data_IF_166943475639
#
_entry.id   IF_166943475639
#
_cell.length_a   1.000
_cell.length_b   1.000
_cell.length_c   1.000
_cell.angle_alpha   90.00
_cell.angle_beta   90.00
_cell.angle_gamma   90.00
#
_symmetry.space_group_name_H-M   'P 1'
#
loop_
_entity.id
_entity.type
_entity.pdbx_description
1 polymer ?
#
# COMPACT_ATOMS: atom_id res chain seq x y z
N UNK A 1 -6.10 -3.89 9.18
CA UNK A 1 -7.03 -3.02 9.46
C UNK A 1 -6.01 -1.13 9.68
N UNK A 2 -6.22 -0.30 9.38
CA UNK A 2 -5.66 0.92 9.82
C UNK A 2 -6.12 1.27 11.07
N UNK A 3 -5.31 1.48 12.21
CA UNK A 3 -5.39 1.81 13.45
C UNK A 3 -5.57 2.95 14.01
N UNK A 4 -4.37 3.69 13.24
CA UNK A 4 -4.34 5.22 13.15
C UNK A 4 -3.91 6.11 12.45
N UNK A 5 -4.14 7.10 12.10
CA UNK A 5 -3.64 8.01 11.61
C UNK A 5 -3.49 9.42 11.86
N UNK A 6 -1.68 9.88 11.96
CA UNK A 6 -1.43 11.04 12.42
C UNK A 6 -0.70 11.90 11.39
N UNK A 7 -1.06 12.83 11.53
CA UNK A 7 -1.28 14.02 10.08
C UNK A 7 -0.63 15.33 10.56
N UNK A 8 0.45 15.42 9.73
CA UNK A 8 1.43 17.09 10.19
C UNK A 8 1.14 18.04 8.77
N UNK A 9 0.60 19.22 9.23
CA UNK A 9 0.94 20.26 8.15
C UNK A 9 0.41 19.58 6.51
N UNK A 10 -0.50 19.24 6.35
CA UNK A 10 -0.86 19.17 5.30
C UNK A 10 -2.49 20.60 5.68
N UNK A 11 -2.31 21.17 3.83
CA UNK A 11 -3.17 22.03 3.94
C UNK A 11 -3.80 23.16 4.99
N UNK A 12 -5.06 23.13 5.65
CA UNK A 12 -5.78 23.19 6.37
C UNK A 12 -5.21 22.79 7.72
N UNK A 13 -4.73 21.69 7.76
CA UNK A 13 -4.73 20.76 9.16
C UNK A 13 -3.21 21.23 9.61
N UNK A 14 -3.14 21.52 10.51
CA UNK A 14 -1.56 21.77 11.36
C UNK A 14 -1.00 20.92 11.84
N UNK A 15 -1.68 19.68 12.74
CA UNK A 15 -2.23 18.29 13.02
C UNK A 15 -3.23 18.07 13.71
N UNK A 16 -3.37 16.45 12.91
CA UNK A 16 -4.57 15.42 13.64
C UNK A 16 -4.13 14.36 13.94
N UNK A 17 -4.73 13.76 14.75
CA UNK A 17 -4.08 11.88 15.29
C UNK A 17 -5.88 11.78 15.37
N UNK A 18 -5.93 10.76 14.57
CA UNK A 18 -7.08 9.70 14.69
C UNK A 18 -7.14 8.40 14.70
N UNK A 19 -7.55 7.68 15.89
CA UNK A 19 -7.84 6.67 16.37
C UNK A 19 -8.76 5.90 15.53
N UNK A 20 -8.60 4.83 14.97
CA UNK A 20 -9.65 4.07 14.36
C UNK A 20 -10.12 2.63 14.90
N UNK A 21 -11.37 2.44 15.18
CA UNK A 21 -11.84 1.46 16.16
C UNK A 21 -11.88 0.32 14.93
N UNK A 22 -12.03 -1.21 15.62
CA UNK A 22 -12.84 -1.90 14.36
C UNK A 22 -14.07 -1.90 14.03
N UNK A 23 -14.47 -2.64 12.60
CA UNK A 23 -15.77 -2.00 12.68
C UNK A 23 -16.05 -0.55 11.42
N UNK A 24 -17.09 0.05 11.37
CA UNK A 24 -16.98 0.96 10.60
C UNK A 24 -17.31 2.20 11.64
N UNK A 25 -16.25 3.25 10.81
CA UNK A 25 -15.79 5.04 11.23
C UNK A 25 -16.15 5.67 10.35
N UNK A 26 -17.50 6.46 10.58
CA UNK A 26 -17.60 7.43 9.03
C UNK A 26 -16.76 9.25 9.58
N UNK A 27 -16.59 9.24 8.96
CA UNK A 27 -15.80 11.17 8.85
C UNK A 27 -16.72 12.19 8.16
N UNK A 28 -17.45 12.64 9.03
CA UNK A 28 -18.24 13.86 9.01
C UNK A 28 -17.83 15.03 9.34
N UNK A 29 -18.30 16.15 8.76
CA UNK A 29 -18.04 17.35 8.72
C UNK A 29 -18.51 18.10 7.54
N UNK A 30 -18.22 19.63 8.13
CA UNK A 30 -18.66 20.88 6.95
C UNK A 30 -17.90 20.69 5.63
N UNK A 31 -18.03 21.22 3.96
CA UNK A 31 -17.47 21.95 3.46
C UNK A 31 -15.83 22.55 3.79
N UNK A 32 -14.62 22.10 3.28
CA UNK A 32 -13.76 22.85 4.05
C UNK A 32 -12.90 22.48 5.43
N UNK A 33 -13.40 21.72 6.01
CA UNK A 33 -13.37 21.51 7.63
C UNK A 33 -12.15 20.23 7.68
N UNK A 34 -11.10 19.80 6.38
CA UNK A 34 -10.24 19.16 6.24
C UNK A 34 -10.48 17.40 5.89
N UNK A 35 -11.87 17.29 5.58
CA UNK A 35 -11.81 16.35 5.26
C UNK A 35 -10.96 15.52 3.92
N UNK A 36 -10.63 16.41 2.32
CA UNK A 36 -10.49 16.05 1.79
C UNK A 36 -9.04 15.71 1.99
N UNK A 37 -8.17 16.58 2.90
CA UNK A 37 -7.00 16.63 3.47
C UNK A 37 -6.46 15.26 4.46
N UNK A 38 -7.52 14.51 4.58
CA UNK A 38 -7.59 13.40 5.43
C UNK A 38 -7.41 12.42 4.65
N UNK A 39 -7.88 12.51 3.10
CA UNK A 39 -8.36 11.50 2.27
C UNK A 39 -6.80 11.33 1.53
N UNK A 40 -6.09 13.23 1.29
CA UNK A 40 -4.94 13.04 0.63
C UNK A 40 -3.80 12.46 1.25
N UNK A 41 -3.91 12.44 2.61
CA UNK A 41 -3.02 11.84 3.69
C UNK A 41 -3.38 10.41 3.75
N UNK A 42 -4.10 10.08 3.90
CA UNK A 42 -4.12 8.30 3.16
C UNK A 42 -3.75 7.65 2.05
N UNK A 43 -4.23 8.89 0.97
CA UNK A 43 -3.46 8.79 -0.34
C UNK A 43 -1.92 8.61 -0.48
N UNK A 44 -1.54 9.54 -0.01
CA UNK A 44 0.09 9.80 0.56
C UNK A 44 0.56 8.31 1.15
N UNK A 45 0.12 8.17 2.10
CA UNK A 45 0.64 6.60 3.06
C UNK A 45 0.26 5.64 2.06
N UNK A 46 -0.71 5.31 1.56
CA UNK A 46 -0.74 4.61 -0.07
C UNK A 46 0.00 4.96 -1.01
N UNK A 47 1.18 5.40 -1.15
CA UNK A 47 2.12 5.86 -2.23
C UNK A 47 1.13 6.05 -3.54
N UNK A 48 0.44 7.35 -3.26
CA UNK A 48 -0.46 8.39 -4.29
C UNK A 48 1.04 9.25 -4.64
N UNK A 49 0.81 9.91 -5.80
CA UNK A 49 1.62 11.24 -6.12
C UNK A 49 1.66 12.28 -5.39
N UNK A 50 2.98 12.62 -4.51
CA UNK A 50 2.69 13.81 -3.76
C UNK A 50 2.54 15.50 -4.97
N UNK A 51 1.89 16.18 -4.34
CA UNK A 51 2.03 17.38 -4.63
C UNK A 51 2.21 18.23 -3.84
N UNK A 52 3.43 19.13 -3.59
CA UNK A 52 4.13 19.85 -2.90
C UNK A 52 3.35 21.20 -2.41
N UNK A 53 2.08 21.65 -3.28
CA UNK A 53 0.81 22.18 -2.44
C UNK A 53 0.42 21.96 -1.62
N UNK A 54 0.26 20.83 -1.34
CA UNK A 54 -0.61 19.97 0.09
C UNK A 54 -0.03 20.19 0.92
N UNK A 55 1.98 20.61 1.07
CA UNK A 55 2.35 21.05 2.35
C UNK A 55 1.70 22.66 2.75
N UNK A 56 1.23 22.64 4.31
CA UNK A 56 0.88 23.94 4.64
C UNK A 56 1.65 24.85 4.71
N UNK A 57 0.88 26.10 4.04
CA UNK A 57 1.83 27.54 3.81
C UNK A 57 2.80 27.89 5.31
N UNK A 58 3.50 28.43 4.78
CA UNK A 58 4.52 28.57 5.78
C UNK A 58 5.56 27.30 6.78
N UNK A 59 5.35 26.31 6.41
CA UNK A 59 5.68 24.85 7.12
C UNK A 59 6.75 24.57 5.78
N UNK A 60 8.18 23.68 6.00
CA UNK A 60 9.36 23.64 5.36
C UNK A 60 8.53 21.71 4.87
N UNK A 61 7.81 20.83 5.43
CA UNK A 61 7.15 19.47 4.84
C UNK A 61 5.84 19.24 5.70
N UNK A 62 5.32 18.77 5.03
CA UNK A 62 4.63 17.77 5.47
C UNK A 62 4.79 16.00 6.16
N UNK A 63 3.99 16.12 6.95
CA UNK A 63 4.46 14.38 7.31
C UNK A 63 2.97 13.56 8.18
N UNK A 64 3.05 12.25 7.22
CA UNK A 64 1.72 11.30 7.71
C UNK A 64 2.17 10.40 8.49
N UNK A 65 1.71 9.68 9.21
CA UNK A 65 2.34 8.28 9.28
C UNK A 65 0.66 7.80 10.07
N UNK A 66 0.63 6.23 9.42
CA UNK A 66 -0.79 5.43 9.50
C UNK A 66 0.67 3.63 10.35
N UNK A 67 -0.32 3.53 10.82
CA UNK A 67 -0.67 2.18 12.02
C UNK A 67 -1.79 1.33 11.40
N UNK A 68 -0.98 0.31 10.87
CA UNK A 68 -1.55 -0.96 10.21
C UNK A 68 -1.51 -2.26 10.73
N UNK A 69 -2.42 -2.91 11.26
CA UNK A 69 -2.76 -4.35 11.34
C UNK A 69 -2.52 -5.10 10.24
N UNK A 70 -1.56 -6.14 9.93
CA UNK A 70 -1.93 -7.09 8.96
C UNK A 70 -2.06 -8.61 9.92
N UNK A 71 -2.80 -8.95 9.32
CA UNK A 71 -2.88 -10.53 9.72
C UNK A 71 -2.22 -11.91 8.47
N UNK A 72 -1.38 -11.00 7.14
CA UNK A 72 -1.07 -11.49 6.28
C UNK A 72 0.80 -11.88 6.56
N UNK A 73 0.90 -13.31 6.92
CA UNK A 73 2.25 -13.83 7.28
C UNK A 73 2.92 -13.57 5.88
N UNK A 74 2.35 -13.63 4.74
CA UNK A 74 3.37 -13.71 3.57
C UNK A 74 4.03 -12.38 3.43
N UNK A 75 2.89 -11.37 3.34
CA UNK A 75 3.22 -9.87 3.38
C UNK A 75 4.15 -9.55 4.51
N UNK A 76 4.40 -9.66 5.52
CA UNK A 76 4.86 -9.40 6.87
C UNK A 76 6.07 -9.90 6.54
N UNK A 77 6.64 -11.49 6.04
CA UNK A 77 8.07 -12.07 5.80
C UNK A 77 8.48 -10.86 4.61
N UNK A 78 7.64 -10.71 3.59
CA UNK A 78 8.61 -9.58 2.51
C UNK A 78 9.04 -8.86 3.23
N UNK A 79 8.20 -7.96 4.21
CA UNK A 79 8.81 -6.68 4.91
C UNK A 79 9.84 -6.17 5.57
N UNK A 80 9.87 -7.68 6.71
CA UNK A 80 11.06 -8.12 7.29
C UNK A 80 12.14 -8.32 6.33
N UNK A 81 12.09 -8.56 5.30
CA UNK A 81 13.42 -8.64 4.41
C UNK A 81 13.87 -7.71 3.80
N UNK A 82 12.68 -6.70 3.83
CA UNK A 82 13.22 -5.21 3.37
C UNK A 82 13.79 -4.81 4.64
N UNK A 83 14.13 -4.90 6.07
CA UNK A 83 14.07 -4.49 7.04
C UNK A 83 13.13 -3.81 7.74
N UNK A 84 12.13 -3.50 7.78
CA UNK A 84 11.07 -3.40 8.39
C UNK A 84 10.78 -3.83 9.73
N UNK A 85 10.21 -3.28 10.63
CA UNK A 85 10.19 -3.75 11.81
C UNK A 85 8.56 -3.57 11.63
N UNK A 86 8.11 -5.02 11.84
CA UNK A 86 6.27 -5.64 11.51
C UNK A 86 5.76 -6.74 12.83
N UNK A 87 6.56 -5.88 14.18
CA UNK A 87 6.45 -6.53 15.41
C UNK A 87 4.73 -6.78 15.84
N UNK A 88 4.24 -8.07 16.11
CA UNK A 88 3.31 -8.51 16.18
C UNK A 88 2.17 -8.49 15.11
N UNK A 89 2.60 -8.22 13.67
CA UNK A 89 1.87 -7.87 12.89
C UNK A 89 1.24 -6.38 12.51
N UNK A 90 2.19 -5.60 13.28
CA UNK A 90 2.07 -4.43 13.51
C UNK A 90 2.39 -3.28 12.45
N UNK A 91 2.12 -2.52 11.30
CA UNK A 91 3.08 -2.17 10.10
C UNK A 91 2.67 -0.94 10.09
N UNK A 92 4.11 0.09 10.83
CA UNK A 92 4.18 1.60 10.73
C UNK A 92 4.19 2.36 9.41
N UNK A 93 3.77 3.09 8.57
CA UNK A 93 3.88 3.67 7.30
C UNK A 93 4.35 5.15 7.69
N UNK A 94 5.28 5.41 7.23
CA UNK A 94 5.40 6.69 7.40
C UNK A 94 5.80 7.60 5.94
N UNK A 95 5.15 8.95 5.51
CA UNK A 95 5.40 9.59 4.50
C UNK A 95 5.88 10.89 4.63
N UNK A 96 6.88 11.75 3.67
CA UNK A 96 6.94 12.88 4.18
C UNK A 96 7.39 13.72 2.72
N UNK A 97 6.88 14.52 2.77
CA UNK A 97 6.96 15.57 1.46
C UNK A 97 6.94 17.35 1.59
N UNK A 98 8.42 17.09 1.40
CA UNK A 98 8.86 18.64 1.42
C UNK A 98 8.41 19.97 0.68
N UNK A 99 8.25 21.50 0.77
CA UNK A 99 7.94 22.31 -0.19
C UNK A 99 8.55 22.66 -1.61
N UNK A 100 9.66 21.86 -1.62
CA UNK A 100 10.70 21.66 -2.65
C UNK A 100 10.81 20.48 -3.50
N UNK A 101 8.89 19.47 -3.23
CA UNK A 101 8.81 18.34 -3.52
C UNK A 101 9.30 17.14 -3.43
N UNK A 102 10.55 17.64 -2.94
CA UNK A 102 10.77 15.84 -2.31
C UNK A 102 10.59 15.25 -1.80
N UNK A 103 10.57 13.98 -1.30
CA UNK A 103 9.23 12.94 -1.15
C UNK A 103 10.04 11.73 -0.21
N UNK A 104 9.36 11.26 0.59
CA UNK A 104 10.36 10.05 1.32
C UNK A 104 9.39 8.91 2.07
N UNK A 105 9.18 7.93 2.03
CA UNK A 105 8.50 6.71 2.62
C UNK A 105 9.47 5.91 3.06
N UNK A 106 8.58 5.61 4.49
CA UNK A 106 9.48 4.35 5.01
C UNK A 106 8.31 3.31 5.60
N UNK A 107 8.36 2.21 6.08
CA UNK A 107 7.62 1.38 6.60
C UNK A 107 8.70 0.42 7.61
N UNK A 108 8.17 0.28 8.60
CA UNK A 108 8.25 0.02 9.98
C UNK A 108 10.03 0.05 10.35
N UNK A 109 10.30 1.58 9.87
CA UNK A 109 11.49 2.66 10.00
C UNK A 109 12.55 2.06 8.45
N UNK A 110 11.88 1.36 7.39
CA UNK A 110 12.98 1.14 6.53
C UNK A 110 12.48 2.14 5.70
N UNK A 111 13.69 2.59 5.28
CA UNK A 111 13.28 3.62 4.08
C UNK A 111 12.79 2.67 2.47
N UNK A 112 11.87 3.08 1.89
CA UNK A 112 11.90 2.43 0.59
C UNK A 112 11.07 3.31 -0.47
N UNK A 113 11.46 2.65 -1.82
CA UNK A 113 10.94 3.60 -2.80
C UNK A 113 9.28 4.11 -2.93
N UNK A 114 8.55 5.21 -3.38
CA UNK A 114 7.17 5.08 -3.24
C UNK A 114 7.00 4.16 -3.93
N UNK A 115 7.32 3.73 -5.00
CA UNK A 115 6.87 2.51 -6.14
C UNK A 115 6.56 1.38 -5.23
N UNK A 116 7.71 0.64 -4.25
CA UNK A 116 7.28 -0.40 -2.96
C UNK A 116 6.15 0.01 -2.17
N UNK A 117 6.51 1.29 -1.80
CA UNK A 117 5.27 1.30 -0.98
C UNK A 117 3.76 1.17 -1.60
N UNK A 118 3.47 1.70 -2.60
CA UNK A 118 2.68 1.65 -3.41
C UNK A 118 2.04 0.06 -3.49
N UNK A 119 3.28 -0.86 -3.80
CA UNK A 119 2.83 -1.91 -3.91
C UNK A 119 2.23 -2.83 -2.82
N UNK A 120 2.83 -2.39 -1.87
CA UNK A 120 2.60 -3.20 -0.59
C UNK A 120 1.24 -2.42 -0.03
N UNK A 121 1.41 -1.01 -0.05
CA UNK A 121 -0.12 -0.59 0.57
C UNK A 121 -1.10 -1.17 -0.45
N UNK A 122 -1.55 -1.73 -1.53
CA UNK A 122 -2.34 -2.54 -1.98
C UNK A 122 -3.03 -3.51 -1.59
N UNK A 123 -2.22 -4.19 -0.95
CA UNK A 123 -1.97 -5.72 -0.11
C UNK A 123 -2.67 -5.13 1.38
N UNK A 124 -2.21 -4.27 1.80
CA UNK A 124 -2.74 -3.72 3.65
C UNK A 124 -3.81 -3.04 3.22
N UNK A 125 -4.18 -2.37 2.17
CA UNK A 125 -5.46 -1.73 2.42
C UNK A 125 -6.00 -1.58 1.24
N UNK A 126 -7.55 -1.34 1.00
CA UNK A 126 -8.56 -1.43 -0.08
C UNK A 126 -9.28 -0.15 -0.25
N UNK A 127 -8.67 0.95 -1.03
CA UNK A 127 -9.52 1.85 -1.00
C UNK A 127 -10.71 1.64 -2.15
N UNK A 128 -11.87 2.41 -1.47
CA UNK A 128 -12.81 2.13 -2.45
C UNK A 128 -12.97 3.75 -3.18
N UNK A 129 -12.77 4.28 -4.10
CA UNK A 129 -13.23 5.61 -4.55
C UNK A 129 -13.97 5.38 -5.62
N UNK A 130 -14.64 6.91 -6.24
CA UNK A 130 -14.73 6.70 -7.89
C UNK A 130 -14.00 6.63 -9.01
N UNK A 131 -12.78 6.13 -8.31
CA UNK A 131 -11.65 5.65 -9.71
C UNK A 131 -11.56 3.59 -9.48
N UNK A 132 -12.11 3.53 -8.69
CA UNK A 132 -11.97 2.08 -8.56
C UNK A 132 -12.24 0.94 -9.34
N UNK A 133 -12.96 1.77 -10.62
CA UNK A 133 -12.95 0.61 -12.08
C UNK A 133 -11.83 0.12 -12.60
N UNK A 134 -10.42 1.39 -12.58
CA UNK A 134 -8.99 0.84 -12.55
C UNK A 134 -8.44 -0.45 -12.36
N UNK A 135 -9.06 -0.84 -10.84
CA UNK A 135 -8.05 -2.31 -10.60
C UNK A 135 -8.75 -3.46 -11.81
N UNK A 136 -10.04 -3.20 -11.61
CA UNK A 136 -10.23 -4.43 -12.48
C UNK A 136 -10.20 -4.42 -14.42
N UNK A 137 -9.17 -3.41 -14.55
CA UNK A 137 -8.76 -3.17 -16.06
C UNK A 137 -7.92 -3.82 -16.25
N UNK A 138 -7.02 -4.49 -15.63
CA UNK A 138 -5.91 -5.60 -16.02
C UNK A 138 -6.49 -7.29 -15.92
N UNK A 139 -6.00 -7.75 -16.81
CA UNK A 139 -6.60 -8.63 -17.05
C UNK A 139 -5.69 -9.95 -15.94
N UNK A 140 -4.65 -9.68 -15.40
CA UNK A 140 -3.87 -9.58 -14.42
C UNK A 140 -4.66 -10.17 -13.23
N UNK A 141 -4.90 -8.79 -12.54
CA UNK A 141 -5.63 -8.43 -11.38
C UNK A 141 -7.11 -9.28 -11.88
N UNK A 142 -8.22 -9.28 -13.11
CA UNK A 142 -8.80 -9.51 -12.73
C UNK A 142 -8.79 -11.45 -12.04
N UNK A 143 -7.67 -12.44 -12.91
CA UNK A 143 -7.42 -13.39 -12.91
C UNK A 143 -6.94 -13.72 -11.22
N UNK A 144 -6.63 -12.50 -10.83
CA UNK A 144 -6.19 -12.55 -9.66
C UNK A 144 -7.72 -12.64 -8.30
N UNK A 145 -8.35 -11.81 -8.78
CA UNK A 145 -9.70 -11.81 -7.92
C UNK A 145 -10.27 -13.66 -8.38
N UNK A 146 -10.86 -13.90 -9.37
CA UNK A 146 -11.30 -15.27 -9.66
C UNK A 146 -10.66 -16.30 -8.97
N UNK A 147 -9.07 -16.27 -8.76
CA UNK A 147 -8.50 -16.99 -8.14
C UNK A 147 -8.43 -16.99 -6.73
N UNK A 148 -8.60 -16.26 -6.07
CA UNK A 148 -8.93 -15.87 -4.85
C UNK A 148 -10.54 -15.91 -4.51
N UNK A 149 -11.22 -16.21 -5.61
CA UNK A 149 -12.77 -16.20 -5.60
C UNK A 149 -13.15 -17.92 -5.12
N UNK A 150 -12.28 -18.81 -5.95
CA UNK A 150 -12.11 -20.65 -6.04
C UNK A 150 -10.90 -20.72 -5.38
N UNK A 151 -10.24 -20.43 -4.46
CA UNK A 151 -9.47 -20.30 -3.84
C UNK A 151 -9.00 -21.93 -3.40
N UNK A 152 -9.62 -22.34 -2.80
CA UNK A 152 -9.96 -23.63 -2.08
C UNK A 152 -10.43 -25.16 -2.80
N UNK A 153 -11.56 -24.66 -3.91
CA UNK A 153 -11.18 -25.71 -5.15
C UNK A 153 -9.96 -25.26 -6.08
N UNK A 154 -9.47 -24.18 -6.63
CA UNK A 154 -8.56 -24.45 -7.69
C UNK A 154 -7.52 -24.41 -7.02
N UNK A 155 -7.03 -24.63 -5.55
CA UNK A 155 -5.28 -24.23 -5.07
C UNK A 155 -4.69 -25.78 -5.63
N UNK A 156 -4.81 -26.82 -5.59
CA UNK A 156 -4.40 -27.72 -5.98
C UNK A 156 -4.16 -27.93 -7.22
N UNK A 157 -4.93 -27.98 -8.69
CA UNK A 157 -4.47 -27.89 -10.02
C UNK A 157 -3.81 -26.25 -10.06
N UNK A 158 -3.76 -25.20 -9.48
CA UNK A 158 -3.03 -24.05 -9.56
C UNK A 158 -1.33 -24.24 -9.14
N UNK A 159 -1.17 -24.89 -7.90
CA UNK A 159 -0.54 -25.71 -7.23
C UNK A 159 0.84 -26.74 -8.44
N UNK A 160 -0.11 -27.47 -8.94
CA UNK A 160 0.55 -28.57 -9.79
C UNK A 160 0.88 -27.57 -11.29
N UNK A 161 0.20 -26.24 -11.96
CA UNK A 161 0.27 -26.35 -13.10
C UNK A 161 1.50 -24.94 -12.53
N UNK A 162 1.63 -24.86 -11.40
CA UNK A 162 2.87 -23.73 -11.09
C UNK A 162 4.29 -24.14 -11.16
N UNK A 163 4.01 -25.86 -11.11
CA UNK A 163 5.36 -26.82 -10.91
C UNK A 163 5.96 -27.22 -12.41
N UNK A 164 4.79 -27.26 -13.39
CA UNK A 164 5.03 -27.97 -14.37
C UNK A 164 5.45 -26.71 -14.65
N UNK A 165 4.79 -25.92 -15.24
CA UNK A 165 5.49 -24.48 -15.64
C UNK A 165 6.70 -24.48 -15.09
N UNK A 166 6.87 -24.49 -14.70
CA UNK A 166 8.23 -23.94 -14.03
C UNK A 166 9.54 -25.36 -14.84
N UNK A 167 9.41 -26.86 -14.28
CA UNK A 167 9.76 -27.10 -15.03
C UNK A 167 10.08 -26.88 -16.57
N UNK A 168 8.66 -26.91 -17.49
CA UNK A 168 8.75 -26.51 -18.55
C UNK A 168 10.01 -25.13 -18.83
N UNK A 169 9.86 -24.46 -18.18
CA UNK A 169 10.67 -23.29 -18.12
C UNK A 169 12.05 -23.50 -18.23
N UNK A 170 12.91 -24.09 -17.12
CA UNK A 170 14.21 -24.66 -17.31
C UNK A 170 14.47 -25.47 -18.17
N UNK A 171 13.30 -26.66 -18.80
CA UNK A 171 13.98 -26.76 -20.22
C UNK A 171 13.90 -26.29 -20.86
N UNK A 172 13.19 -25.50 -21.54
CA UNK A 172 12.97 -24.54 -22.45
C UNK A 172 14.58 -23.59 -22.38
N UNK A 173 14.74 -23.04 -21.20
CA UNK A 173 16.01 -22.20 -20.97
C UNK A 173 17.52 -22.79 -21.53
N UNK A 174 16.86 -24.66 -20.76
CA UNK A 174 18.41 -25.53 -21.34
C UNK A 174 18.61 -25.70 -22.76
N UNK A 175 17.29 -25.58 -23.23
CA UNK A 175 17.45 -25.93 -24.71
C UNK A 175 17.95 -24.98 -25.70
N UNK A 176 17.08 -23.74 -25.21
CA UNK A 176 18.02 -22.80 -26.00
C UNK A 176 19.94 -22.47 -25.72
N UNK A 177 20.31 -22.89 -24.89
CA UNK A 177 21.74 -22.77 -24.66
C UNK A 177 22.58 -23.78 -25.30
N UNK A 178 21.50 -25.07 -25.13
CA UNK A 178 22.11 -26.07 -26.25
C UNK A 178 22.16 -25.97 -27.83
N UNK A 179 21.22 -24.69 -28.32
CA UNK A 179 21.40 -24.24 -29.93
C UNK A 179 22.24 -23.18 -30.10
N UNK A 180 22.37 -22.01 -29.09
CA UNK A 180 23.48 -20.95 -29.14
C UNK A 180 24.99 -21.59 -29.10
#
# INVERSE_FOLDING_TARGET
MIESLSIRSIGVISSANLELAPGFTALTGETGAGKTMVLTALGLLLGERADSTSVRTGEKQLFVEGRIRSANSELLGRLEELGADVASGEVIINRSVSSDGRSRAAIGGASVPISTLNDISEELVTVHGQSDQLRLRSSARQREALDQFGAEEIAGAKNAYAQLFSQYRDLEQRLERMRG
#
